data_IF_571098998552
#
_entry.id   IF_571098998552
#
_cell.length_a   1.000
_cell.length_b   1.000
_cell.length_c   1.000
_cell.angle_alpha   90.00
_cell.angle_beta   90.00
_cell.angle_gamma   90.00
#
_symmetry.space_group_name_H-M   'P 1'
#
loop_
_entity.id
_entity.type
_entity.pdbx_description
1 polymer ?
#
# COMPACT_ATOMS: atom_id res chain seq x y z
N UNK A 1 16.35 -7.93 -16.20
CA UNK A 1 15.27 -7.74 -16.23
C UNK A 1 14.75 -6.26 -15.94
N UNK A 2 13.62 -5.86 -16.52
CA UNK A 2 13.52 -4.91 -16.89
C UNK A 2 12.22 -4.41 -17.75
N UNK A 3 11.05 -4.98 -17.02
CA UNK A 3 9.86 -5.64 -17.31
C UNK A 3 8.97 -4.31 -17.32
N UNK A 4 9.17 -4.23 -16.11
CA UNK A 4 8.15 -2.72 -15.42
C UNK A 4 8.52 -1.19 -16.25
N UNK A 5 9.66 -1.10 -16.45
CA UNK A 5 10.88 0.43 -16.52
C UNK A 5 10.48 0.66 -18.21
N UNK A 6 10.04 -0.66 -18.93
CA UNK A 6 9.75 -0.21 -20.34
C UNK A 6 7.82 0.19 -20.53
N UNK A 7 7.20 0.12 -19.68
CA UNK A 7 5.95 0.24 -19.57
C UNK A 7 5.89 1.69 -19.32
N UNK A 8 6.54 2.49 -18.28
CA UNK A 8 6.43 3.82 -18.32
C UNK A 8 7.19 4.84 -18.82
N UNK A 9 8.16 4.14 -19.73
CA UNK A 9 8.78 4.75 -20.38
C UNK A 9 8.49 6.14 -20.88
N UNK A 10 7.26 5.84 -21.63
CA UNK A 10 6.43 6.85 -22.55
C UNK A 10 6.38 8.07 -21.94
N UNK A 11 6.60 8.78 -21.04
CA UNK A 11 6.36 9.71 -20.35
C UNK A 11 7.42 10.73 -19.68
N UNK A 12 9.14 10.12 -20.13
CA UNK A 12 10.19 10.93 -19.35
C UNK A 12 10.92 11.75 -20.53
N UNK A 13 10.58 13.31 -20.62
CA UNK A 13 11.54 14.33 -21.00
C UNK A 13 10.35 15.29 -19.81
N UNK A 14 11.25 15.45 -18.72
CA UNK A 14 11.21 16.88 -17.99
C UNK A 14 11.37 16.62 -16.48
N UNK A 15 12.77 17.11 -16.17
CA UNK A 15 13.26 17.20 -14.68
C UNK A 15 12.75 17.88 -13.73
N UNK A 16 11.89 17.43 -12.64
CA UNK A 16 11.67 18.01 -11.43
C UNK A 16 11.31 16.71 -10.20
N UNK A 17 11.48 17.08 -9.33
CA UNK A 17 11.59 16.76 -7.74
C UNK A 17 10.10 16.34 -7.84
N UNK A 18 9.03 15.28 -8.38
CA UNK A 18 7.70 14.39 -7.82
C UNK A 18 8.32 13.24 -7.31
N UNK A 19 8.41 13.24 -5.93
CA UNK A 19 8.36 12.00 -5.39
C UNK A 19 6.88 11.60 -5.67
N UNK A 20 6.59 10.70 -6.64
CA UNK A 20 5.66 10.14 -7.71
C UNK A 20 4.60 9.72 -6.44
N UNK A 21 3.30 10.25 -6.42
CA UNK A 21 1.95 10.23 -6.37
C UNK A 21 1.42 8.61 -6.51
N UNK A 22 1.88 8.29 -7.61
CA UNK A 22 1.87 6.89 -7.77
C UNK A 22 3.17 5.72 -7.06
N UNK A 23 3.94 6.71 -6.69
CA UNK A 23 4.64 5.53 -5.65
C UNK A 23 3.98 5.00 -4.66
N UNK A 24 3.33 6.37 -3.52
CA UNK A 24 2.65 5.62 -2.36
C UNK A 24 1.44 4.98 -2.74
N UNK A 25 0.60 5.58 -3.59
CA UNK A 25 -0.76 4.80 -3.92
C UNK A 25 -0.49 3.33 -4.51
N UNK A 26 0.43 2.89 -4.96
CA UNK A 26 1.07 2.07 -5.19
C UNK A 26 1.44 1.05 -4.33
N UNK A 27 2.23 1.81 -2.97
CA UNK A 27 2.83 0.73 -2.15
C UNK A 27 1.08 0.54 -1.15
N UNK A 28 0.38 1.91 -0.99
CA UNK A 28 -0.84 1.39 -0.51
C UNK A 28 -1.33 0.34 -0.41
N UNK A 29 -1.70 0.41 -2.24
CA UNK A 29 -2.59 -0.69 -2.84
C UNK A 29 -1.98 -1.88 -2.62
N UNK A 30 -0.16 -1.94 -2.62
CA UNK A 30 0.10 -3.63 -2.21
C UNK A 30 0.49 -3.96 -0.85
N UNK A 31 0.23 -2.82 -0.22
CA UNK A 31 -0.39 -2.97 1.53
C UNK A 31 -1.68 -4.24 1.45
N UNK A 32 -2.24 -3.39 0.77
CA UNK A 32 -4.03 -3.81 0.71
C UNK A 32 -4.10 -5.21 0.13
N UNK A 33 -3.38 -5.67 -0.90
CA UNK A 33 -3.14 -7.00 -1.56
C UNK A 33 -2.63 -8.06 -0.58
N UNK A 34 -1.78 -7.35 -0.12
CA UNK A 34 -0.68 -8.56 1.09
C UNK A 34 -1.85 -8.96 1.70
N UNK A 35 -2.41 -7.78 2.92
CA UNK A 35 -3.77 -8.14 3.82
C UNK A 35 -4.72 -8.95 3.75
N UNK A 36 -5.41 -8.81 2.35
CA UNK A 36 -6.80 -9.34 1.58
C UNK A 36 -6.63 -10.80 1.36
N UNK A 37 -4.92 -10.97 1.10
CA UNK A 37 -4.50 -12.68 0.74
C UNK A 37 -4.20 -13.05 2.31
N UNK A 38 -3.84 -12.59 3.05
CA UNK A 38 -4.12 -13.19 4.40
C UNK A 38 -4.90 -13.64 4.87
N UNK A 39 -5.88 -12.91 4.86
CA UNK A 39 -7.50 -12.94 4.68
C UNK A 39 -7.46 -14.05 4.17
N UNK A 40 -7.76 -14.13 2.80
CA UNK A 40 -8.31 -15.04 1.89
C UNK A 40 -7.63 -16.89 2.80
N UNK A 41 -6.27 -16.38 3.23
CA UNK A 41 -5.61 -17.64 3.21
C UNK A 41 -5.73 -18.54 4.68
N UNK A 42 -6.13 -17.54 5.40
CA UNK A 42 -6.78 -17.77 7.06
C UNK A 42 -8.07 -17.67 7.49
N UNK A 43 -9.33 -17.51 6.99
CA UNK A 43 -10.60 -17.84 6.55
C UNK A 43 -11.12 -18.62 5.57
N UNK A 44 -10.23 -18.82 4.43
CA UNK A 44 -10.36 -20.07 3.65
C UNK A 44 -11.60 -19.50 2.94
N UNK A 45 -11.23 -18.08 1.91
CA UNK A 45 -12.65 -17.32 1.18
C UNK A 45 -11.84 -17.90 -0.03
N UNK A 46 -13.14 -18.46 -0.62
CA UNK A 46 -12.95 -19.01 -2.13
C UNK A 46 -13.64 -18.14 -2.95
N UNK A 47 -14.22 -16.68 -2.98
CA UNK A 47 -15.07 -15.87 -3.53
C UNK A 47 -14.05 -14.69 -3.60
N UNK A 48 -13.64 -14.64 -5.03
CA UNK A 48 -12.74 -13.37 -5.28
C UNK A 48 -13.19 -12.49 -4.87
N UNK A 49 -14.76 -11.64 -5.49
CA UNK A 49 -15.33 -10.71 -5.64
C UNK A 49 -15.49 -10.07 -4.05
N UNK A 50 -15.38 -10.83 -3.21
CA UNK A 50 -15.05 -10.23 -1.56
C UNK A 50 -13.74 -9.21 -1.37
N UNK A 51 -12.57 -9.42 -2.25
CA UNK A 51 -11.30 -8.91 -2.30
C UNK A 51 -10.74 -8.27 -3.53
N UNK A 52 -11.26 -7.06 -3.46
CA UNK A 52 -11.08 -6.13 -4.63
C UNK A 52 -9.95 -6.12 -4.86
N UNK A 53 -9.06 -5.34 -3.91
CA UNK A 53 -7.48 -5.18 -4.57
C UNK A 53 -6.72 -6.19 -4.83
N UNK A 54 -6.86 -7.56 -4.08
CA UNK A 54 -6.26 -9.10 -4.31
C UNK A 54 -6.48 -9.58 -5.73
N UNK A 55 -8.02 -9.26 -6.25
CA UNK A 55 -8.57 -9.52 -7.44
C UNK A 55 -8.24 -9.20 -8.88
N UNK A 56 -7.74 -7.55 -8.57
CA UNK A 56 -6.82 -6.97 -9.30
C UNK A 56 -5.93 -7.45 -9.41
N UNK A 57 -4.78 -7.50 -8.66
CA UNK A 57 -3.88 -8.26 -8.61
C UNK A 57 -3.30 -9.03 -9.18
N UNK A 58 -4.36 -10.53 -8.96
CA UNK A 58 -4.05 -11.26 -9.49
C UNK A 58 -4.80 -11.30 -10.82
N UNK A 59 -5.71 -10.69 -11.83
CA UNK A 59 -5.74 -10.70 -12.77
C UNK A 59 -4.66 -9.84 -13.82
N UNK A 60 -3.92 -8.91 -13.24
CA UNK A 60 -2.87 -7.90 -13.67
C UNK A 60 -2.04 -8.66 -13.96
N UNK A 61 -0.97 -9.13 -12.49
CA UNK A 61 0.24 -9.81 -12.50
C UNK A 61 -0.50 -11.79 -13.51
N UNK A 62 -1.21 -12.25 -13.86
CA UNK A 62 -1.72 -13.53 -14.07
C UNK A 62 -1.56 -14.81 -12.77
N UNK A 63 -1.50 -14.41 -11.70
CA UNK A 63 -0.78 -15.04 -11.09
C UNK A 63 -1.56 -16.27 -10.78
N UNK A 64 -1.22 -17.02 -10.93
CA UNK A 64 -1.64 -18.64 -11.00
C UNK A 64 -2.18 -19.01 -9.53
N UNK A 65 -3.68 -19.65 -8.69
CA UNK A 65 -3.78 -19.85 -7.82
C UNK A 65 -3.28 -21.49 -7.47
N UNK A 66 -2.55 -21.21 -6.21
CA UNK A 66 -1.67 -22.35 -5.23
C UNK A 66 -2.85 -23.61 -4.53
N UNK A 67 -2.70 -24.27 -4.66
CA UNK A 67 -3.26 -25.78 -3.85
C UNK A 67 -4.73 -25.93 -3.79
N UNK A 68 -5.25 -25.13 -4.82
CA UNK A 68 -6.89 -24.23 -5.03
C UNK A 68 -7.16 -23.83 -4.26
N UNK A 69 -6.17 -23.11 -3.53
CA UNK A 69 -6.65 -21.48 -2.19
C UNK A 69 -6.29 -20.33 -2.94
N UNK A 70 -7.01 -19.58 -2.87
CA UNK A 70 -6.90 -18.40 -3.12
C UNK A 70 -6.00 -17.33 -1.50
N UNK A 71 -4.89 -16.46 -2.16
CA UNK A 71 -4.15 -15.50 -1.11
C UNK A 71 -2.65 -16.25 -0.97
N UNK A 72 -2.36 -17.78 -1.19
CA UNK A 72 -1.12 -18.17 -1.15
C UNK A 72 0.17 -17.49 -1.87
N UNK A 73 -0.58 -17.61 -3.47
CA UNK A 73 0.30 -17.15 -4.29
C UNK A 73 0.42 -15.45 -4.41
N UNK A 74 -0.42 -14.70 -3.96
CA UNK A 74 -0.66 -13.38 -4.32
C UNK A 74 0.17 -12.56 -2.67
N UNK A 75 -0.18 -13.73 -1.60
CA UNK A 75 0.50 -13.23 -0.16
C UNK A 75 2.25 -13.14 -0.65
N UNK A 76 2.68 -13.83 -0.98
CA UNK A 76 3.87 -14.28 -1.71
C UNK A 76 4.89 -13.31 -2.32
N UNK A 77 3.62 -13.19 -3.23
CA UNK A 77 4.36 -12.17 -4.35
C UNK A 77 4.47 -11.07 -3.88
N UNK A 78 2.94 -10.52 -3.47
CA UNK A 78 3.25 -8.72 -3.00
C UNK A 78 3.91 -8.88 -1.83
N UNK A 79 4.53 -9.84 -1.23
CA UNK A 79 5.86 -9.91 -0.04
C UNK A 79 7.46 -9.66 -0.21
N UNK A 80 7.35 -10.83 -1.48
CA UNK A 80 8.48 -10.30 -2.08
C UNK A 80 8.43 -8.61 -3.00
N UNK A 81 7.59 -7.95 -4.01
CA UNK A 81 7.32 -6.72 -3.85
C UNK A 81 7.24 -5.54 -3.25
N UNK A 82 7.31 -5.98 -1.84
CA UNK A 82 7.48 -4.83 -0.68
C UNK A 82 8.65 -5.22 -0.03
N UNK A 83 9.26 -6.61 -0.40
CA UNK A 83 10.78 -6.38 0.37
C UNK A 83 11.31 -5.96 -0.46
N UNK A 84 11.53 -5.98 -1.74
CA UNK A 84 12.78 -5.60 -2.75
C UNK A 84 12.56 -4.43 -3.31
N UNK A 85 11.44 -3.62 -3.33
CA UNK A 85 11.06 -2.41 -3.92
C UNK A 85 10.98 -1.20 -2.58
N UNK A 86 10.42 -1.71 -1.43
CA UNK A 86 10.14 -0.40 -0.52
C UNK A 86 10.77 -0.98 0.96
N UNK A 87 11.66 -2.13 0.81
CA UNK A 87 13.04 -2.17 2.02
C UNK A 87 12.20 -2.96 3.03
N UNK A 88 10.83 -3.10 3.34
CA UNK A 88 9.74 -3.74 4.37
C UNK A 88 10.69 -4.91 4.75
N UNK A 89 10.83 -5.06 6.22
CA UNK A 89 11.29 -6.29 6.88
C UNK A 89 10.30 -7.25 7.36
N UNK A 90 10.36 -8.55 7.72
CA UNK A 90 9.52 -9.96 7.91
C UNK A 90 8.73 -9.46 8.70
N UNK A 91 9.19 -8.90 10.15
CA UNK A 91 8.44 -8.61 11.39
C UNK A 91 7.47 -7.41 10.66
N UNK A 92 7.07 -6.92 9.86
CA UNK A 92 6.16 -6.31 10.00
C UNK A 92 4.64 -7.17 9.25
N UNK A 93 5.74 -8.37 7.83
CA UNK A 93 4.23 -9.30 7.44
C UNK A 93 3.95 -9.90 8.65
N UNK A 94 4.24 -10.51 9.84
CA UNK A 94 4.12 -11.09 11.13
C UNK A 94 3.52 -10.49 11.28
N UNK A 95 3.52 -9.22 12.26
CA UNK A 95 2.68 -8.34 12.89
C UNK A 95 1.26 -8.45 12.21
N UNK A 96 1.23 -8.06 10.09
CA UNK A 96 0.07 -8.20 9.80
C UNK A 96 -0.82 -9.58 9.92
N UNK A 97 -0.22 -10.36 9.90
CA UNK A 97 -0.62 -11.78 9.94
C UNK A 97 -1.07 -12.20 11.42
N UNK A 98 -0.35 -11.54 12.48
CA UNK A 98 -0.90 -11.73 13.84
C UNK A 98 -2.42 -11.27 14.16
N UNK A 99 -2.46 -9.40 13.87
CA UNK A 99 -3.62 -9.07 13.63
C UNK A 99 -4.68 -9.12 12.83
N UNK A 100 -4.52 -10.06 11.54
CA UNK A 100 -5.41 -10.72 11.04
C UNK A 100 -6.02 -11.57 12.00
N UNK A 101 -5.07 -12.47 12.25
CA UNK A 101 -5.36 -14.18 12.98
C UNK A 101 -6.25 -13.59 14.42
N UNK A 102 -5.70 -12.12 14.81
CA UNK A 102 -6.39 -11.96 16.42
C UNK A 102 -7.67 -11.42 16.14
N UNK A 103 -8.31 -10.56 15.10
CA UNK A 103 -9.11 -9.41 14.48
C UNK A 103 -10.23 -10.03 13.81
N UNK A 104 -9.51 -11.53 12.97
CA UNK A 104 -10.87 -11.96 12.01
C UNK A 104 -11.04 -13.70 12.25
N UNK A 105 -12.22 -13.83 12.52
CA UNK A 105 -12.17 -15.42 13.50
C UNK A 105 -13.26 -15.83 12.04
N UNK A 106 -14.29 -14.77 11.70
CA UNK A 106 -15.32 -15.19 10.55
C UNK A 106 -15.53 -14.67 9.50
N UNK A 107 -15.57 -14.87 8.61
CA UNK A 107 -15.84 -13.97 7.24
C UNK A 107 -16.75 -12.93 7.37
N UNK A 108 -17.48 -12.60 7.98
CA UNK A 108 -17.77 -11.43 8.58
C UNK A 108 -17.49 -10.04 9.07
N UNK A 109 -16.41 -10.70 10.10
CA UNK A 109 -15.48 -9.58 10.63
C UNK A 109 -14.52 -9.14 9.58
N UNK A 110 -14.60 -9.80 8.64
CA UNK A 110 -13.73 -9.08 6.97
C UNK A 110 -14.25 -7.69 6.86
N UNK A 111 -15.19 -7.60 6.58
CA UNK A 111 -16.50 -6.17 6.13
C UNK A 111 -15.69 -5.40 7.49
N UNK A 112 -15.75 -5.64 8.40
CA UNK A 112 -15.84 -4.54 9.60
C UNK A 112 -14.40 -4.15 9.54
N UNK A 113 -13.44 -5.30 9.41
CA UNK A 113 -11.97 -5.22 9.88
C UNK A 113 -11.44 -4.74 8.49
N UNK A 114 -11.95 -4.66 7.51
CA UNK A 114 -11.62 -3.62 6.54
C UNK A 114 -11.44 -2.58 6.21
N UNK A 115 -13.10 -1.98 6.13
CA UNK A 115 -13.45 -0.19 7.10
C UNK A 115 -12.87 0.05 7.99
N UNK A 116 -12.69 -0.49 9.23
CA UNK A 116 -11.81 -0.07 9.79
C UNK A 116 -10.51 0.06 9.51
N UNK A 117 -9.53 -0.99 8.55
CA UNK A 117 -8.16 -0.65 8.19
C UNK A 117 -8.42 0.51 6.85
N UNK A 118 -9.31 0.58 6.09
CA UNK A 118 -9.56 1.50 5.25
C UNK A 118 -10.19 2.92 5.94
N UNK A 119 -10.41 3.69 6.72
CA UNK A 119 -10.54 4.57 7.76
C UNK A 119 -9.65 4.94 8.43
N UNK A 120 -8.31 4.12 9.19
CA UNK A 120 -7.35 4.33 9.72
C UNK A 120 -6.23 5.22 8.35
N UNK A 121 -6.14 4.46 7.34
CA UNK A 121 -5.56 5.06 6.17
C UNK A 121 -5.37 6.50 5.81
N UNK A 122 -6.98 6.46 5.62
CA UNK A 122 -7.82 8.15 5.33
C UNK A 122 -7.44 9.00 6.29
N UNK A 123 -7.00 8.82 7.77
CA UNK A 123 -6.80 9.57 8.36
C UNK A 123 -5.76 10.13 8.56
N UNK A 124 -4.61 8.88 8.42
CA UNK A 124 -3.26 8.48 7.94
C UNK A 124 -3.04 9.79 7.14
N UNK A 125 -3.21 9.90 5.93
CA UNK A 125 -3.25 10.66 4.65
C UNK A 125 -3.56 11.88 4.98
N UNK A 126 -4.65 12.23 5.45
CA UNK A 126 -4.95 13.47 5.98
C UNK A 126 -4.14 14.21 6.85
N UNK A 127 -3.78 13.10 8.06
CA UNK A 127 -2.70 13.99 8.88
C UNK A 127 -1.57 14.45 8.17
N UNK A 128 -0.82 12.92 7.38
CA UNK A 128 0.13 13.54 6.37
C UNK A 128 0.28 14.89 5.70
N UNK A 129 -0.62 14.99 4.79
CA UNK A 129 -1.08 15.64 3.78
C UNK A 129 -1.20 17.45 5.08
N UNK A 130 -1.89 17.22 5.99
CA UNK A 130 -1.83 18.52 6.96
C UNK A 130 -0.63 18.92 7.56
N UNK A 131 0.34 18.06 7.67
CA UNK A 131 1.87 17.82 8.44
C UNK A 131 2.65 18.64 7.13
N UNK A 132 2.67 18.16 5.96
CA UNK A 132 2.99 18.72 4.97
C UNK A 132 3.09 20.58 4.20
N UNK A 133 1.58 20.49 4.52
CA UNK A 133 1.12 21.79 4.34
C UNK A 133 1.97 22.82 5.60
N UNK A 134 1.88 22.16 6.64
CA UNK A 134 2.11 22.76 8.04
C UNK A 134 3.74 23.30 8.29
N UNK A 135 4.37 22.39 7.81
CA UNK A 135 6.04 22.33 7.22
C UNK A 135 6.40 23.67 6.20
N UNK A 136 5.38 23.26 5.37
CA UNK A 136 5.32 23.98 4.01
C UNK A 136 5.57 26.02 4.41
N UNK A 137 4.40 25.74 5.03
CA UNK A 137 3.43 27.44 5.68
C UNK A 137 4.82 27.88 6.52
N UNK A 138 5.04 27.25 7.21
CA UNK A 138 6.49 27.51 8.18
C UNK A 138 7.74 27.63 7.72
N UNK A 139 7.96 26.80 7.04
CA UNK A 139 9.43 27.40 6.05
C UNK A 139 9.08 28.87 5.45
N UNK A 140 8.03 28.80 4.61
CA UNK A 140 7.60 30.32 3.96
C UNK A 140 8.00 31.27 4.58
N UNK A 141 7.14 31.19 6.28
CA UNK A 141 7.27 32.29 7.22
C UNK A 141 8.57 32.52 7.68
N UNK A 142 9.43 31.36 7.78
CA UNK A 142 10.79 31.63 8.36
C UNK A 142 11.40 32.45 7.07
N UNK A 143 11.07 31.70 5.90
CA UNK A 143 12.24 32.47 4.69
C UNK A 143 12.02 34.25 4.75
N UNK A 144 10.39 34.70 4.87
CA UNK A 144 9.96 35.79 4.70
C UNK A 144 10.74 36.57 5.86
N UNK A 145 10.89 36.06 7.12
CA UNK A 145 11.07 36.80 8.39
C UNK A 145 12.94 36.89 8.06
N UNK A 146 13.60 35.99 8.23
CA UNK A 146 15.23 36.07 6.97
C UNK A 146 15.24 36.94 6.13
N UNK A 147 14.60 36.75 4.98
CA UNK A 147 14.56 38.25 3.81
C UNK A 147 14.33 39.92 4.83
N UNK A 148 13.13 39.91 5.31
CA UNK A 148 12.83 40.79 5.90
C UNK A 148 14.08 41.57 7.34
N UNK A 149 14.96 41.06 7.50
CA UNK A 149 16.12 40.92 8.35
C UNK A 149 17.50 41.04 7.78
N UNK A 150 17.59 40.85 6.05
CA UNK A 150 18.70 41.37 5.24
C UNK A 150 18.33 42.10 4.54
N UNK A 151 17.31 42.83 4.61
CA UNK A 151 17.12 44.48 3.88
C UNK A 151 17.20 45.47 5.34
#
# INVERSE_FOLDING_TARGET
MNFISKLFKKKEEEETEVVSKGSVEEFVTLIRVYYQAVMAVQLGITNLNILNDMALFKRMLKIPTQNNKLGIAEKSRSRKILMQEYGLNENFFKEIDASIKKNCRTQNDIKSYFIMYQGFNNDLFSLLDNLMQWKFRFSMLVKKLLYSQTQ
#
